data_IF_895816860932
#
_entry.id   IF_895816860932
#
_cell.length_a   1.000
_cell.length_b   1.000
_cell.length_c   1.000
_cell.angle_alpha   90.00
_cell.angle_beta   90.00
_cell.angle_gamma   90.00
#
_symmetry.space_group_name_H-M   'P 1'
#
loop_
_entity.id
_entity.type
_entity.pdbx_description
1 polymer ?
#
# COMPACT_ATOMS: atom_id res chain seq x y z
N UNK A 1 -5.02 38.17 -2.95
CA UNK A 1 -6.62 36.86 -2.83
C UNK A 1 -6.20 36.05 -1.76
N UNK A 2 -7.64 36.30 -0.79
CA UNK A 2 -7.87 34.90 -0.22
C UNK A 2 -7.91 33.54 -0.87
N UNK A 3 -7.53 32.90 -0.51
CA UNK A 3 -7.79 31.31 -0.66
C UNK A 3 -9.34 30.58 -0.61
N UNK A 4 -10.02 30.25 -2.06
CA UNK A 4 -11.33 30.10 -1.80
C UNK A 4 -11.33 28.62 -1.25
N UNK A 5 -12.68 28.35 -1.08
CA UNK A 5 -13.42 27.13 -0.44
C UNK A 5 -14.16 26.53 -2.12
N UNK A 6 -14.41 25.85 -2.90
CA UNK A 6 -14.91 24.94 -3.26
C UNK A 6 -15.71 23.47 -3.11
N UNK A 7 -17.19 23.92 -3.32
CA UNK A 7 -18.16 22.63 -2.35
C UNK A 7 -18.65 22.02 -3.82
N UNK A 8 -18.54 21.01 -3.14
CA UNK A 8 -18.97 19.63 -4.08
C UNK A 8 -20.23 18.98 -3.33
N UNK A 9 -20.98 18.63 -3.73
CA UNK A 9 -22.22 17.32 -3.16
C UNK A 9 -22.04 16.12 -4.19
N UNK A 10 -21.91 15.29 -3.33
CA UNK A 10 -22.14 14.03 -3.89
C UNK A 10 -22.91 12.76 -2.49
N UNK A 11 -23.21 11.43 -3.21
CA UNK A 11 -23.53 10.57 -2.54
C UNK A 11 -22.63 10.33 -1.70
N UNK A 12 -21.22 9.65 -2.64
CA UNK A 12 -20.40 8.63 -1.54
C UNK A 12 -18.74 9.95 -1.99
N UNK A 13 -18.40 9.72 -1.32
CA UNK A 13 -17.05 10.54 -0.99
C UNK A 13 -15.77 8.88 -0.75
N UNK A 14 -14.91 9.36 -1.72
CA UNK A 14 -13.76 8.25 -1.30
C UNK A 14 -12.19 8.86 -0.82
N UNK A 15 -11.77 8.85 -0.18
CA UNK A 15 -10.16 9.32 0.21
C UNK A 15 -9.66 8.21 0.35
N UNK A 16 -8.47 8.88 -0.59
CA UNK A 16 -7.57 8.08 -0.97
C UNK A 16 -7.54 7.25 -2.29
N UNK A 17 -6.74 7.21 -3.04
CA UNK A 17 -6.58 6.95 -4.57
C UNK A 17 -5.89 5.81 -4.81
N UNK A 18 -5.59 4.70 -3.76
CA UNK A 18 -4.94 3.34 -3.74
C UNK A 18 -6.05 2.73 -4.47
N UNK A 19 -5.37 1.27 -5.09
CA UNK A 19 -6.22 0.65 -5.84
C UNK A 19 -7.42 -0.01 -5.31
N UNK A 20 -7.59 -0.44 -4.14
CA UNK A 20 -8.84 0.01 -3.33
C UNK A 20 -9.81 1.03 -3.17
N UNK A 21 -9.25 1.91 -3.22
CA UNK A 21 -10.05 3.49 -3.71
C UNK A 21 -10.64 3.57 -4.63
N UNK A 22 -9.69 3.75 -5.80
CA UNK A 22 -10.09 3.42 -7.37
C UNK A 22 -11.44 2.50 -7.42
N UNK A 23 -10.81 1.15 -7.35
CA UNK A 23 -12.22 0.15 -7.17
C UNK A 23 -13.52 0.49 -6.85
N UNK A 24 -13.46 1.04 -5.81
CA UNK A 24 -14.54 1.85 -4.87
C UNK A 24 -15.22 2.41 -5.32
N UNK A 25 -14.37 3.48 -6.08
CA UNK A 25 -14.98 4.81 -6.10
C UNK A 25 -16.02 4.49 -7.90
N UNK A 26 -14.87 4.00 -8.75
CA UNK A 26 -15.24 2.79 -9.83
C UNK A 26 -16.08 2.31 -9.96
N UNK A 27 -16.99 1.42 -9.13
CA UNK A 27 -17.62 0.33 -8.88
C UNK A 27 -19.01 1.30 -8.40
N UNK A 28 -18.83 2.21 -7.39
CA UNK A 28 -20.10 2.72 -6.86
C UNK A 28 -20.63 3.67 -8.21
N UNK A 29 -19.48 4.53 -9.02
CA UNK A 29 -20.18 5.16 -9.92
C UNK A 29 -20.51 4.47 -11.02
N UNK A 30 -19.92 3.39 -11.39
CA UNK A 30 -20.69 2.15 -12.43
C UNK A 30 -22.22 1.99 -11.83
N UNK A 31 -23.00 2.00 -10.49
CA UNK A 31 -23.67 1.65 -10.54
C UNK A 31 -25.02 3.18 -10.41
N UNK A 32 -24.23 4.37 -10.55
CA UNK A 32 -24.94 5.57 -10.81
C UNK A 32 -25.03 6.33 -9.73
N UNK A 33 -24.22 5.96 -8.67
CA UNK A 33 -24.05 7.16 -7.89
C UNK A 33 -22.95 8.19 -8.18
N UNK A 34 -23.57 9.49 -7.18
CA UNK A 34 -22.52 10.40 -8.03
C UNK A 34 -21.17 10.12 -6.80
N UNK A 35 -20.25 10.13 -7.41
CA UNK A 35 -19.11 9.77 -6.59
C UNK A 35 -18.06 10.73 -6.71
N UNK A 36 -17.11 11.07 -5.47
CA UNK A 36 -16.34 11.69 -5.58
C UNK A 36 -14.72 10.83 -4.79
N UNK A 37 -13.45 10.59 -5.72
CA UNK A 37 -12.35 10.54 -5.41
C UNK A 37 -11.55 11.66 -5.35
N UNK A 38 -11.23 11.69 -3.77
CA UNK A 38 -10.22 12.26 -3.34
C UNK A 38 -8.78 11.65 -3.18
N UNK A 39 -7.51 12.16 -4.06
CA UNK A 39 -6.05 11.62 -3.53
C UNK A 39 -5.10 12.77 -3.56
N UNK A 40 -4.11 12.43 -2.43
CA UNK A 40 -3.43 13.03 -2.46
C UNK A 40 -2.21 13.20 -3.83
N UNK A 41 -2.24 12.38 -4.06
CA UNK A 41 -1.01 11.76 -5.57
C UNK A 41 -1.48 12.65 -6.73
N UNK A 42 -0.58 12.99 -7.64
CA UNK A 42 -0.59 13.54 -9.44
C UNK A 42 -1.38 12.09 -9.87
N UNK A 43 -0.41 10.60 -9.26
CA UNK A 43 -0.89 9.44 -10.22
C UNK A 43 -2.41 8.11 -8.70
N UNK A 44 -3.29 8.04 -9.42
CA UNK A 44 -3.75 6.60 -8.54
C UNK A 44 -3.13 5.73 -8.61
N UNK A 45 -3.13 4.54 -7.64
CA UNK A 45 -2.91 3.34 -7.47
C UNK A 45 -1.90 3.09 -6.17
N UNK A 46 -1.70 4.13 -5.42
CA UNK A 46 -1.24 4.10 -4.15
C UNK A 46 0.15 3.59 -4.42
N UNK A 47 0.57 2.31 -3.38
CA UNK A 47 2.03 1.56 -3.56
C UNK A 47 1.82 0.75 -4.49
N UNK A 48 1.37 0.93 -5.96
CA UNK A 48 1.31 0.17 -6.94
C UNK A 48 1.35 1.13 -7.99
N UNK A 49 1.99 2.32 -7.80
CA UNK A 49 1.57 3.31 -8.96
C UNK A 49 3.30 3.77 -9.30
N UNK A 50 3.68 4.03 -10.25
CA UNK A 50 5.05 4.33 -10.43
C UNK A 50 5.84 5.12 -9.89
N UNK A 51 5.72 5.84 -8.02
CA UNK A 51 6.15 6.11 -7.61
C UNK A 51 6.85 5.66 -6.52
N UNK A 52 5.88 4.45 -6.81
CA UNK A 52 6.53 3.16 -5.30
C UNK A 52 7.27 2.01 -6.03
N UNK A 53 6.11 1.49 -7.25
CA UNK A 53 6.53 0.54 -7.60
C UNK A 53 6.25 -0.81 -6.93
N UNK A 54 5.22 -1.18 -6.25
CA UNK A 54 5.28 -2.25 -5.44
C UNK A 54 4.33 -3.12 -6.42
N UNK A 55 4.43 -4.43 -6.39
CA UNK A 55 3.77 -5.52 -7.57
C UNK A 55 2.28 -5.60 -6.83
N UNK A 56 1.49 -5.31 -7.91
CA UNK A 56 0.14 -6.03 -7.21
C UNK A 56 -0.26 -7.45 -7.38
N UNK A 57 0.04 -8.16 -5.90
CA UNK A 57 -0.06 -9.05 -5.88
C UNK A 57 -1.03 -9.86 -5.09
N UNK A 58 -1.66 -10.90 -5.03
CA UNK A 58 -3.23 -11.54 -4.84
C UNK A 58 -3.54 -12.35 -3.78
N UNK A 59 -4.30 -12.98 -3.89
CA UNK A 59 -4.50 -14.45 -3.38
C UNK A 59 -3.58 -15.82 -3.95
N UNK A 60 -2.74 -16.23 -3.35
CA UNK A 60 -2.23 -17.59 -3.79
C UNK A 60 -3.07 -18.69 -3.46
N UNK A 61 -3.19 -19.44 -4.83
CA UNK A 61 -3.75 -20.90 -4.83
C UNK A 61 -3.91 -21.25 -6.17
N UNK A 62 -4.38 -22.69 -6.48
CA UNK A 62 -4.33 -23.26 -7.50
C UNK A 62 -5.70 -23.01 -7.71
N UNK A 63 -5.98 -22.89 -9.33
CA UNK A 63 -6.95 -22.07 -10.04
C UNK A 63 -7.25 -20.38 -9.54
N UNK A 64 -7.01 -19.87 -8.50
CA UNK A 64 -7.13 -18.58 -7.65
C UNK A 64 -6.89 -17.41 -8.92
N UNK A 65 -7.35 -16.98 -9.35
CA UNK A 65 -7.19 -15.82 -10.03
C UNK A 65 -7.95 -14.36 -9.39
N UNK A 66 -7.81 -13.25 -9.76
CA UNK A 66 -8.58 -11.87 -9.81
C UNK A 66 -9.95 -11.70 -10.50
N UNK A 67 -10.65 -11.29 -10.39
CA UNK A 67 -11.75 -10.88 -10.80
C UNK A 67 -12.24 -9.47 -11.04
N UNK A 68 -13.32 -9.34 -11.49
CA UNK A 68 -13.83 -7.78 -11.72
C UNK A 68 -12.80 -6.79 -12.41
N UNK A 69 -13.06 -5.33 -11.61
CA UNK A 69 -12.31 -4.32 -11.67
C UNK A 69 -11.10 -4.49 -11.63
N UNK A 70 -9.67 -5.53 -10.77
CA UNK A 70 -8.81 -5.58 -11.08
C UNK A 70 -8.11 -6.49 -12.31
N UNK A 71 -9.07 -7.16 -12.16
CA UNK A 71 -8.81 -8.08 -13.72
C UNK A 71 -9.12 -7.62 -15.39
N UNK A 72 -10.02 -6.58 -14.63
CA UNK A 72 -10.23 -5.58 -16.38
C UNK A 72 -9.29 -4.54 -16.57
N UNK A 73 -8.44 -3.78 -15.61
CA UNK A 73 -7.36 -2.91 -15.26
C UNK A 73 -6.07 -3.93 -15.88
N UNK A 74 -5.76 -4.95 -15.49
CA UNK A 74 -4.71 -5.79 -16.00
C UNK A 74 -4.97 -6.14 -17.13
N UNK A 75 -5.78 -6.93 -17.74
CA UNK A 75 -5.89 -7.11 -19.11
C UNK A 75 -5.94 -5.75 -20.26
N UNK A 76 -6.64 -4.50 -19.67
CA UNK A 76 -6.51 -3.89 -20.44
C UNK A 76 -4.76 -3.17 -20.31
N UNK A 77 -3.99 -3.02 -18.88
CA UNK A 77 -2.91 -2.96 -19.05
C UNK A 77 -2.20 -4.14 -20.00
N UNK A 78 -1.89 -5.06 -20.05
CA UNK A 78 -1.84 -6.12 -20.59
C UNK A 78 -1.33 -5.67 -22.20
N UNK A 79 -3.00 -5.15 -22.44
CA UNK A 79 -3.04 -5.12 -24.04
C UNK A 79 -2.71 -3.61 -24.48
N UNK A 80 -2.66 -2.19 -23.66
CA UNK A 80 -2.18 -1.18 -24.05
C UNK A 80 -0.53 -0.74 -23.75
N UNK A 81 0.07 -1.89 -22.46
CA UNK A 81 1.54 -1.56 -21.85
C UNK A 81 2.16 -2.83 -22.18
N UNK A 82 2.11 -3.44 -23.28
CA UNK A 82 3.01 -4.77 -24.16
C UNK A 82 4.51 -5.22 -22.92
N UNK A 83 5.09 -3.51 -23.22
CA UNK A 83 6.35 -3.18 -22.51
C UNK A 83 6.67 -2.92 -21.06
N UNK A 84 5.34 -2.89 -20.33
CA UNK A 84 5.09 -2.87 -18.88
C UNK A 84 5.94 -1.66 -18.40
N UNK A 85 5.46 -0.46 -19.04
CA UNK A 85 6.07 0.78 -18.80
C UNK A 85 5.00 1.63 -17.65
N UNK A 86 5.85 1.82 -16.50
CA UNK A 86 5.05 1.78 -14.90
C UNK A 86 4.21 3.48 -15.34
N UNK A 87 4.84 4.72 -16.51
CA UNK A 87 3.94 5.54 -16.45
C UNK A 87 2.52 5.15 -17.22
N UNK A 88 2.59 4.08 -17.89
CA UNK A 88 1.24 3.69 -18.74
C UNK A 88 0.49 2.88 -17.88
N UNK A 89 0.85 2.40 -17.26
CA UNK A 89 0.18 1.41 -15.82
C UNK A 89 -0.55 3.13 -15.30
N UNK A 90 0.07 3.80 -14.93
CA UNK A 90 -0.65 4.98 -14.64
C UNK A 90 -2.07 5.66 -14.92
N UNK A 91 -1.45 5.29 -16.41
CA UNK A 91 -2.19 5.86 -17.88
C UNK A 91 -3.37 4.61 -17.45
N UNK A 92 -3.20 3.44 -17.51
CA UNK A 92 -4.92 2.80 -17.24
C UNK A 92 -5.29 2.58 -16.37
N UNK A 93 -5.13 3.36 -14.97
CA UNK A 93 -6.09 3.48 -13.81
C UNK A 93 -6.55 4.57 -14.22
N UNK A 94 -6.06 5.58 -14.35
CA UNK A 94 -6.80 7.06 -14.46
C UNK A 94 -7.52 7.05 -15.51
N UNK A 95 -7.13 5.90 -16.49
CA UNK A 95 -8.23 5.97 -17.44
C UNK A 95 -9.55 5.36 -17.25
N UNK A 96 -9.43 4.35 -16.50
CA UNK A 96 -10.35 3.50 -16.05
C UNK A 96 -11.32 4.72 -15.56
N UNK A 97 -10.77 5.26 -14.37
CA UNK A 97 -11.23 6.43 -13.62
C UNK A 97 -11.97 7.45 -14.48
N UNK A 98 -11.72 7.90 -15.77
CA UNK A 98 -12.11 9.06 -16.70
C UNK A 98 -13.30 8.37 -17.46
N UNK A 99 -13.37 7.03 -17.65
CA UNK A 99 -14.62 6.55 -18.62
C UNK A 99 -15.65 6.77 -17.31
N UNK A 100 -15.69 6.59 -16.18
CA UNK A 100 -16.92 6.93 -15.20
C UNK A 100 -17.62 8.15 -15.07
N UNK A 101 -18.74 8.62 -15.93
CA UNK A 101 -19.54 9.76 -16.25
C UNK A 101 -19.86 10.20 -14.72
N UNK A 102 -20.27 9.55 -13.34
CA UNK A 102 -20.61 10.06 -12.46
C UNK A 102 -19.50 10.11 -11.27
N UNK A 103 -18.01 9.67 -11.81
CA UNK A 103 -17.08 9.97 -10.94
C UNK A 103 -15.95 11.57 -11.65
N UNK A 104 -16.38 11.96 -10.10
CA UNK A 104 -15.36 13.33 -10.03
C UNK A 104 -13.95 12.85 -9.11
N UNK A 105 -12.71 12.95 -10.11
CA UNK A 105 -11.54 12.36 -9.77
C UNK A 105 -10.98 13.85 -9.39
N UNK A 106 -10.49 13.99 -8.08
CA UNK A 106 -9.83 15.17 -7.15
C UNK A 106 -8.41 14.83 -7.17
N UNK A 107 -6.86 14.78 -7.85
CA UNK A 107 -5.62 14.69 -8.09
C UNK A 107 -5.38 15.39 -7.33
N UNK A 108 -4.02 15.64 -6.58
CA UNK A 108 -3.33 16.16 -6.03
C UNK A 108 -4.19 17.49 -4.94
N UNK A 109 -5.26 16.30 -4.33
CA UNK A 109 -6.08 16.89 -3.24
C UNK A 109 -5.55 15.96 -1.90
N UNK A 110 -4.94 16.66 -0.93
CA UNK A 110 -4.73 15.91 0.59
C UNK A 110 -6.14 16.39 1.40
N UNK A 111 -7.03 15.13 1.53
CA UNK A 111 -7.61 15.65 2.83
C UNK A 111 -7.08 15.71 3.92
N UNK A 112 -7.42 16.81 4.75
CA UNK A 112 -7.15 17.56 6.34
C UNK A 112 -7.84 17.72 7.03
N UNK A 113 -9.21 17.54 6.77
CA UNK A 113 -10.23 18.36 7.94
C UNK A 113 -11.68 17.44 7.52
N UNK A 114 -12.43 17.01 8.54
CA UNK A 114 -13.76 16.56 8.40
C UNK A 114 -14.47 17.22 9.13
N UNK A 115 -15.81 17.84 8.81
CA UNK A 115 -16.81 17.93 9.92
C UNK A 115 -17.97 17.34 10.16
N UNK A 116 -18.40 16.90 11.75
CA UNK A 116 -18.92 15.92 11.86
C UNK A 116 -20.40 16.18 12.61
N UNK A 117 -21.40 15.25 12.52
CA UNK A 117 -22.80 15.75 13.40
C UNK A 117 -22.96 14.20 13.96
N UNK A 118 -22.44 14.57 15.44
CA UNK A 118 -22.05 13.11 16.17
C UNK A 118 -21.40 11.93 15.80
N UNK A 119 -21.99 11.49 15.51
CA UNK A 119 -21.26 10.02 15.19
C UNK A 119 -21.43 9.89 13.33
N UNK A 120 -22.02 10.86 12.75
CA UNK A 120 -22.27 11.14 10.83
C UNK A 120 -20.83 12.06 10.34
N UNK A 121 -20.61 11.69 9.82
CA UNK A 121 -19.54 12.43 8.94
C UNK A 121 -20.40 13.82 8.11
N UNK A 122 -20.25 14.73 7.97
CA UNK A 122 -21.18 15.21 7.06
C UNK A 122 -19.97 15.76 6.02
N UNK A 123 -18.68 16.59 6.15
CA UNK A 123 -18.31 16.49 4.77
C UNK A 123 -16.81 16.70 5.25
N UNK A 124 -15.68 16.59 4.04
CA UNK A 124 -14.37 16.25 3.83
C UNK A 124 -13.72 17.78 3.37
N UNK A 125 -12.83 18.06 3.38
CA UNK A 125 -11.69 19.10 3.43
C UNK A 125 -10.66 19.09 2.96
N UNK A 126 -10.16 19.14 1.58
CA UNK A 126 -9.23 18.87 0.82
C UNK A 126 -8.56 20.22 0.26
N UNK A 127 -6.98 20.28 0.70
CA UNK A 127 -6.20 20.95 -0.15
C UNK A 127 -6.09 20.34 -1.30
N UNK A 128 -6.27 21.26 -2.29
CA UNK A 128 -5.52 21.25 -3.91
C UNK A 128 -4.20 22.07 -4.10
N UNK A 129 -3.00 21.45 -3.93
CA UNK A 129 -2.08 21.85 -3.83
C UNK A 129 -1.77 22.86 -5.80
N UNK A 130 -2.35 21.91 -6.35
CA UNK A 130 -2.37 22.44 -7.98
C UNK A 130 -3.01 23.84 -8.29
N UNK A 131 -4.44 23.68 -7.54
CA UNK A 131 -5.08 24.57 -7.61
C UNK A 131 -4.99 25.88 -7.18
N UNK A 132 -4.46 25.78 -5.83
CA UNK A 132 -4.22 26.61 -4.28
C UNK A 132 -5.28 26.96 -3.58
N UNK A 133 -6.38 26.03 -3.60
CA UNK A 133 -7.62 26.23 -3.27
C UNK A 133 -8.03 24.86 -2.08
N UNK A 134 -9.42 25.17 -0.96
CA UNK A 134 -9.86 24.00 -0.69
C UNK A 134 -11.08 23.60 -1.53
N UNK A 135 -11.30 22.20 -1.03
CA UNK A 135 -12.75 21.52 -2.00
C UNK A 135 -12.83 20.70 -0.45
N UNK A 136 -14.12 21.40 -0.80
CA UNK A 136 -14.95 20.61 0.43
C UNK A 136 -15.99 20.09 0.02
N UNK A 137 -16.14 18.21 0.29
CA UNK A 137 -17.12 17.16 -0.80
C UNK A 137 -17.92 17.06 0.88
N UNK A 138 -19.11 17.63 0.50
CA UNK A 138 -20.40 16.98 1.67
C UNK A 138 -20.78 16.04 0.60
N UNK A 139 -21.08 14.55 1.38
CA UNK A 139 -21.65 13.04 0.78
C UNK A 139 -22.09 12.68 1.97
N UNK A 140 -22.98 11.25 1.83
CA UNK A 140 -24.08 10.98 2.49
C UNK A 140 -23.32 9.63 3.04
N UNK A 141 -22.47 9.17 2.37
CA UNK A 141 -21.51 8.61 3.18
C UNK A 141 -20.04 8.49 2.32
N UNK A 142 -18.97 8.11 3.05
CA UNK A 142 -17.51 8.32 3.10
C UNK A 142 -16.96 6.66 3.52
N UNK A 143 -15.65 6.81 2.75
CA UNK A 143 -14.67 6.04 2.33
C UNK A 143 -13.32 6.25 2.73
N UNK A 144 -13.12 5.49 3.93
CA UNK A 144 -11.00 6.08 3.74
C UNK A 144 -10.30 4.53 3.19
N UNK A 145 -9.86 4.87 1.96
CA UNK A 145 -9.03 4.39 1.34
C UNK A 145 -7.30 4.33 1.32
N UNK A 146 -7.46 6.08 1.96
CA UNK A 146 -5.85 6.40 2.63
C UNK A 146 -4.87 5.61 2.88
N UNK A 147 -4.74 4.35 3.44
CA UNK A 147 -3.88 3.78 3.33
C UNK A 147 -3.39 4.12 5.09
N UNK A 148 -3.11 5.03 5.71
CA UNK A 148 -3.13 5.31 7.11
C UNK A 148 -4.33 5.92 7.65
N UNK A 149 -5.54 5.37 7.36
CA UNK A 149 -6.76 6.19 8.17
C UNK A 149 -7.01 7.27 8.24
N UNK A 150 -6.42 8.32 6.95
CA UNK A 150 -6.78 9.73 7.84
C UNK A 150 -7.91 10.14 8.33
N UNK A 151 -9.21 9.46 7.79
CA UNK A 151 -9.91 10.10 8.45
C UNK A 151 -10.64 9.58 9.92
N UNK A 152 -9.78 8.88 10.30
CA UNK A 152 -9.72 8.23 12.04
C UNK A 152 -9.61 9.38 12.90
N UNK A 153 -8.40 10.04 12.62
CA UNK A 153 -8.13 11.24 13.60
C UNK A 153 -9.07 12.31 13.82
N UNK A 154 -9.62 12.49 12.61
CA UNK A 154 -10.53 14.00 11.81
C UNK A 154 -11.32 13.53 12.31
N UNK A 155 -12.35 12.78 12.55
CA UNK A 155 -13.77 12.14 12.77
C UNK A 155 -13.73 11.27 13.90
N UNK A 156 -12.70 11.10 14.75
CA UNK A 156 -13.13 10.48 16.10
C UNK A 156 -13.20 8.78 15.95
N UNK A 157 -13.26 8.23 14.34
CA UNK A 157 -13.52 6.92 14.20
C UNK A 157 -12.16 6.22 15.04
N UNK A 158 -13.07 4.52 15.16
CA UNK A 158 -12.37 3.99 16.11
C UNK A 158 -11.19 3.39 15.54
N UNK A 159 -9.74 3.26 15.89
CA UNK A 159 -8.28 2.88 15.13
C UNK A 159 -7.14 1.88 16.24
N UNK A 160 -6.55 0.91 15.83
CA UNK A 160 -5.66 0.84 16.18
C UNK A 160 -4.40 0.82 15.68
N UNK A 161 -3.01 1.01 16.27
CA UNK A 161 -1.50 0.87 15.82
C UNK A 161 -1.01 0.49 16.69
N UNK A 162 0.43 -0.60 16.02
CA UNK A 162 1.35 -1.61 17.10
C UNK A 162 0.49 -2.64 16.68
N UNK A 163 1.39 -3.85 17.55
CA UNK A 163 1.13 -4.98 17.47
C UNK A 163 0.19 -5.36 18.57
N UNK A 164 -0.47 -6.27 18.65
CA UNK A 164 -1.33 -7.25 19.70
C UNK A 164 -0.39 -8.06 20.58
N UNK A 165 -1.08 -7.99 21.98
CA UNK A 165 -0.36 -9.61 22.58
C UNK A 165 -1.08 -10.55 22.44
N UNK A 166 -0.14 -11.74 22.41
CA UNK A 166 -0.50 -13.26 22.54
C UNK A 166 -1.61 -13.40 23.40
N UNK A 167 -2.12 -12.68 24.52
CA UNK A 167 -2.79 -12.83 25.53
C UNK A 167 -4.24 -12.42 25.16
N UNK A 168 -4.49 -11.39 24.04
CA UNK A 168 -5.30 -10.86 23.52
C UNK A 168 -6.60 -11.69 22.69
N UNK A 169 -5.69 -12.08 21.64
CA UNK A 169 -6.35 -12.97 20.95
C UNK A 169 -5.73 -13.99 20.30
N UNK A 170 -4.98 -14.87 21.00
CA UNK A 170 -4.36 -16.38 20.96
C UNK A 170 -3.66 -16.19 19.90
N UNK A 171 -3.07 -15.53 19.13
CA UNK A 171 -2.04 -15.36 18.04
C UNK A 171 -0.72 -15.66 18.02
N UNK A 172 -0.41 -17.25 17.50
CA UNK A 172 0.48 -17.70 17.23
C UNK A 172 1.84 -16.86 16.70
N UNK A 173 1.86 -16.08 15.98
CA UNK A 173 2.74 -15.05 15.33
C UNK A 173 2.72 -13.32 16.51
N UNK A 174 1.89 -13.51 17.35
CA UNK A 174 2.05 -12.22 17.84
C UNK A 174 2.85 -11.76 18.75
N UNK A 175 3.67 -10.78 19.61
CA UNK A 175 4.25 -11.02 20.62
C UNK A 175 3.90 -11.21 22.15
N UNK A 176 4.77 -11.15 23.04
CA UNK A 176 4.37 -11.36 24.49
C UNK A 176 3.48 -10.60 25.12
N UNK A 177 3.99 -9.20 24.85
CA UNK A 177 3.45 -8.07 24.74
C UNK A 177 2.85 -6.72 24.04
N UNK A 178 1.95 -6.28 24.07
CA UNK A 178 1.56 -5.19 23.02
C UNK A 178 2.55 -3.87 22.94
N UNK A 179 2.88 -3.94 21.67
CA UNK A 179 3.60 -2.73 21.61
C UNK A 179 3.07 -1.58 20.31
N UNK A 180 3.96 -0.56 20.02
CA UNK A 180 3.49 0.46 18.90
C UNK A 180 4.03 0.02 17.84
N UNK A 181 4.94 -0.78 17.35
CA UNK A 181 5.23 -1.71 16.65
C UNK A 181 4.69 -1.87 15.35
N UNK A 182 5.55 -1.32 14.19
CA UNK A 182 4.67 -1.28 12.93
C UNK A 182 5.86 -2.66 11.62
N UNK A 183 5.15 -2.89 10.75
CA UNK A 183 5.98 -3.51 9.79
C UNK A 183 6.17 -2.24 9.25
N UNK A 184 7.83 -2.03 8.78
CA UNK A 184 8.34 -0.93 8.30
C UNK A 184 8.21 0.02 6.66
N UNK A 185 8.54 0.26 6.21
CA UNK A 185 8.57 1.28 4.70
C UNK A 185 9.42 0.74 3.97
N UNK A 186 9.28 0.65 2.91
CA UNK A 186 10.96 1.21 2.06
C UNK A 186 10.62 2.33 0.48
N UNK A 187 11.79 2.35 0.40
CA UNK A 187 11.87 3.32 -1.02
C UNK A 187 12.53 2.45 -2.11
N UNK A 188 11.95 1.57 -2.83
CA UNK A 188 12.55 0.88 -3.74
C UNK A 188 12.93 1.54 -4.81
N UNK A 189 13.97 0.58 -5.40
CA UNK A 189 14.95 0.93 -6.25
C UNK A 189 14.81 -0.79 -7.23
N UNK A 190 15.22 0.22 -8.98
CA UNK A 190 15.18 -0.55 -9.79
C UNK A 190 16.38 -0.25 -10.90
N UNK A 191 17.66 -1.65 -11.14
CA UNK A 191 18.09 -1.27 -12.28
C UNK A 191 17.95 -1.92 -13.60
N UNK A 192 18.72 -0.87 -14.36
CA UNK A 192 18.84 -1.76 -15.86
C UNK A 192 19.77 -1.99 -16.76
N UNK A 193 19.68 -3.85 -17.30
CA UNK A 193 20.56 -4.00 -17.73
C UNK A 193 21.17 -3.48 -19.16
N UNK A 194 22.18 -2.64 -19.27
CA UNK A 194 22.59 -2.14 -20.81
C UNK A 194 23.79 -3.35 -21.19
N UNK A 195 24.39 -3.33 -22.77
CA UNK A 195 25.14 -3.44 -23.22
C UNK A 195 26.65 -3.39 -23.24
N UNK A 196 26.33 -2.28 -22.39
CA UNK A 196 27.42 -2.03 -22.09
C UNK A 196 28.26 -1.21 -20.58
N UNK A 197 29.01 -1.62 -19.89
CA UNK A 197 29.49 -1.21 -18.59
C UNK A 197 28.93 0.25 -18.57
N UNK A 198 28.62 0.84 -16.98
CA UNK A 198 28.08 2.24 -16.66
C UNK A 198 29.01 2.44 -14.98
N UNK A 199 29.62 3.80 -14.89
CA UNK A 199 30.54 3.52 -13.78
C UNK A 199 29.04 3.86 -12.69
N UNK A 200 29.37 3.56 -11.48
CA UNK A 200 28.41 4.47 -10.09
C UNK A 200 29.52 5.15 -9.46
N UNK A 201 29.11 6.14 -9.25
CA UNK A 201 29.73 7.09 -8.18
C UNK A 201 28.82 7.84 -6.93
N UNK A 202 29.10 6.78 -5.48
CA UNK A 202 28.01 7.04 -4.78
C UNK A 202 28.51 8.55 -3.90
N UNK A 203 26.84 9.27 -3.84
CA UNK A 203 27.38 10.55 -2.95
C UNK A 203 27.76 10.25 -2.14
N UNK A 204 28.33 11.38 -1.29
CA UNK A 204 28.53 11.38 0.28
C UNK A 204 27.86 10.98 1.59
N UNK A 205 26.25 10.77 1.13
CA UNK A 205 25.54 10.83 2.03
C UNK A 205 24.77 8.91 2.12
N UNK A 206 25.24 8.65 0.95
CA UNK A 206 24.96 7.07 0.92
C UNK A 206 25.42 6.39 1.75
N UNK A 207 24.64 5.53 2.91
CA UNK A 207 25.13 4.73 3.99
C UNK A 207 26.23 3.67 3.37
N UNK A 208 27.28 3.39 4.40
CA UNK A 208 28.43 3.06 3.87
C UNK A 208 27.86 1.34 4.62
N UNK A 209 28.04 0.60 3.45
CA UNK A 209 27.18 -1.31 3.81
C UNK A 209 29.13 -1.84 4.60
N UNK A 210 28.61 -2.65 5.26
CA UNK A 210 29.89 -3.57 5.71
C UNK A 210 29.28 -4.46 5.05
N UNK A 211 30.53 -5.82 5.14
CA UNK A 211 30.42 -7.24 4.26
C UNK A 211 29.78 -7.80 5.20
N UNK A 212 28.82 -7.79 6.30
CA UNK A 212 28.17 -8.44 7.27
C UNK A 212 26.89 -8.13 7.09
N UNK A 213 26.55 -7.04 6.49
CA UNK A 213 25.35 -6.19 6.23
C UNK A 213 24.94 -6.87 4.45
N UNK A 214 25.95 -7.39 3.61
CA UNK A 214 25.71 -7.78 2.58
C UNK A 214 25.31 -9.14 2.37
N UNK A 215 26.35 -9.65 3.57
CA UNK A 215 26.13 -11.22 3.68
C UNK A 215 24.44 -11.16 4.25
N UNK A 216 24.14 -10.65 5.06
CA UNK A 216 22.70 -10.37 5.75
C UNK A 216 21.57 -10.19 4.61
N UNK A 217 21.37 -9.14 3.92
CA UNK A 217 20.90 -8.75 3.04
C UNK A 217 21.52 -8.57 1.49
N UNK A 218 21.92 -9.57 1.09
CA UNK A 218 22.35 -9.61 -0.26
C UNK A 218 22.07 -9.15 -1.70
N UNK A 219 21.92 -8.03 -2.31
CA UNK A 219 21.65 -7.41 -3.28
C UNK A 219 21.59 -8.75 -4.68
N UNK A 220 20.48 -8.50 -5.34
CA UNK A 220 20.53 -9.62 -6.52
C UNK A 220 19.63 -9.17 -7.13
N UNK A 221 19.88 -8.75 -8.48
CA UNK A 221 19.24 -8.53 -9.73
C UNK A 221 19.21 -9.76 -11.25
N UNK A 222 18.22 -10.67 -10.85
CA UNK A 222 18.14 -11.24 -11.86
C UNK A 222 17.02 -10.99 -13.31
N UNK A 223 16.28 -10.26 -12.76
CA UNK A 223 15.75 -9.31 -13.66
C UNK A 223 15.70 -7.48 -13.50
N UNK A 224 15.08 -7.06 -14.45
CA UNK A 224 15.73 -5.48 -15.11
C UNK A 224 14.21 -4.68 -13.51
N UNK A 225 12.84 -5.59 -13.08
CA UNK A 225 11.96 -5.31 -12.07
C UNK A 225 11.91 -5.77 -10.96
N UNK A 226 13.60 -6.28 -10.26
CA UNK A 226 13.45 -6.45 -8.94
C UNK A 226 13.94 -4.93 -8.47
N UNK A 227 13.21 -4.89 -7.21
CA UNK A 227 12.60 -3.41 -6.27
C UNK A 227 13.51 -3.95 -5.36
N UNK A 228 14.30 -4.70 -4.94
CA UNK A 228 14.73 -4.62 -3.25
C UNK A 228 13.83 -3.64 -2.16
N UNK A 229 12.31 -4.86 -2.20
CA UNK A 229 12.21 -4.60 -0.79
C UNK A 229 12.32 -4.66 0.32
N UNK A 230 13.06 -5.57 0.57
CA UNK A 230 13.67 -5.51 1.86
C UNK A 230 14.75 -4.67 2.66
N UNK A 231 14.88 -3.23 1.39
CA UNK A 231 15.38 -2.63 2.18
C UNK A 231 14.44 -1.82 2.78
N UNK A 232 14.13 -2.16 4.14
CA UNK A 232 12.97 -1.49 5.09
C UNK A 232 13.87 -1.12 6.35
N UNK A 233 12.88 0.10 6.61
CA UNK A 233 13.17 0.88 8.42
C UNK A 233 11.81 1.37 8.52
N UNK A 234 11.78 1.88 10.04
CA UNK A 234 10.81 2.44 10.56
C UNK A 234 9.92 2.20 10.98
N UNK A 235 9.82 0.21 11.42
CA UNK A 235 9.00 -0.22 11.89
C UNK A 235 9.03 -0.39 13.14
N UNK A 236 9.83 0.20 13.90
CA UNK A 236 10.14 0.82 15.51
C UNK A 236 10.15 2.40 15.75
N UNK A 237 9.90 3.01 15.04
CA UNK A 237 9.83 3.90 14.49
C UNK A 237 7.75 4.55 14.61
N UNK A 238 7.35 6.26 14.57
CA UNK A 238 6.21 6.76 14.27
C UNK A 238 5.85 6.65 12.63
N UNK A 239 5.22 4.88 12.14
CA UNK A 239 5.26 5.20 11.13
C UNK A 239 4.91 6.25 10.16
N UNK A 240 4.06 7.09 10.86
CA UNK A 240 3.17 8.27 10.54
C UNK A 240 4.31 9.61 10.88
N UNK A 241 4.46 9.99 12.00
CA UNK A 241 5.19 11.20 12.34
C UNK A 241 6.78 11.18 11.82
N UNK A 242 7.11 9.91 11.82
CA UNK A 242 8.76 10.25 11.74
C UNK A 242 9.12 9.60 9.56
N UNK A 243 8.09 9.46 9.20
CA UNK A 243 8.31 9.21 7.56
C UNK A 243 8.87 10.12 6.69
N UNK A 244 9.68 11.16 6.94
CA UNK A 244 10.47 11.91 6.16
C UNK A 244 11.48 11.69 6.64
N UNK A 245 12.34 11.50 7.81
CA UNK A 245 13.24 11.04 8.50
C UNK A 245 13.33 9.94 8.24
N UNK A 246 12.45 8.89 8.26
CA UNK A 246 13.03 7.39 7.34
C UNK A 246 12.76 7.25 5.96
N UNK A 247 12.58 7.92 5.24
CA UNK A 247 12.62 8.27 3.59
C UNK A 247 13.90 8.71 3.62
N UNK A 248 14.55 9.45 3.99
CA UNK A 248 16.06 10.28 3.86
C UNK A 248 16.76 8.96 4.61
N UNK A 249 16.86 8.34 5.63
CA UNK A 249 17.01 6.98 5.85
C UNK A 249 17.17 6.11 4.85
N UNK A 250 16.05 5.60 4.00
CA UNK A 250 16.00 4.89 3.17
C UNK A 250 16.27 4.93 2.03
N UNK A 251 16.58 6.12 1.23
CA UNK A 251 17.25 6.48 0.35
C UNK A 251 18.38 6.87 0.81
N UNK A 252 19.42 6.86 1.29
CA UNK A 252 20.76 6.66 2.24
C UNK A 252 21.28 5.01 1.81
N UNK A 253 20.17 4.64 2.12
CA UNK A 253 20.70 2.85 2.47
C UNK A 253 20.34 2.91 0.54
N UNK A 254 19.52 3.06 0.38
CA UNK A 254 19.09 2.31 -1.77
C UNK A 254 20.30 2.74 -1.95
N UNK A 255 21.09 3.54 -2.01
CA UNK A 255 22.26 4.44 -2.83
C UNK A 255 23.25 3.87 -2.07
N UNK A 256 23.52 2.93 -0.32
CA UNK A 256 24.37 2.39 -0.20
C UNK A 256 24.54 1.00 -0.66
N UNK A 257 23.30 0.65 -0.78
CA UNK A 257 23.11 -0.83 -1.18
C UNK A 257 23.42 -0.79 -2.90
N UNK A 258 23.13 0.08 -3.74
CA UNK A 258 23.91 0.26 -5.28
C UNK A 258 25.06 0.43 -5.04
N UNK A 259 25.61 1.23 -4.51
CA UNK A 259 27.47 1.26 -4.02
C UNK A 259 27.92 -0.10 -4.44
N UNK A 260 27.44 -0.64 -2.81
CA UNK A 260 27.63 -2.33 -3.11
C UNK A 260 27.69 -3.05 -3.78
N UNK A 261 26.50 -2.97 -4.70
CA UNK A 261 26.35 -3.81 -5.75
C UNK A 261 27.22 -3.57 -7.03
N UNK A 262 27.63 -2.48 -7.38
CA UNK A 262 28.26 -1.51 -8.05
C UNK A 262 30.07 -1.76 -8.21
N UNK A 263 30.05 -1.20 -6.58
CA UNK A 263 31.85 -0.96 -6.37
C UNK A 263 32.75 -1.83 -5.35
N UNK A 264 31.60 -3.20 -4.82
CA UNK A 264 32.23 -4.05 -3.77
C UNK A 264 33.00 -5.30 -4.32
N UNK A 265 33.32 -5.20 -5.55
CA UNK A 265 34.36 -6.65 -6.01
C UNK A 265 33.35 -7.86 -6.13
N UNK A 266 32.16 -8.08 -5.63
CA UNK A 266 31.25 -9.09 -5.24
C UNK A 266 30.56 -9.54 -5.99
N UNK A 267 29.78 -8.67 -7.21
CA UNK A 267 29.01 -8.96 -7.72
C UNK A 267 29.64 -8.44 -9.62
N UNK A 268 30.14 -9.57 -10.18
CA UNK A 268 30.95 -9.56 -11.21
C UNK A 268 29.90 -9.31 -12.45
N UNK A 269 28.90 -9.76 -12.61
CA UNK A 269 27.76 -8.80 -13.67
C UNK A 269 26.53 -7.08 -13.20
N UNK A 270 27.77 -6.84 -12.25
CA UNK A 270 27.12 -5.47 -11.90
C UNK A 270 27.42 -4.45 -12.78
N UNK A 271 28.30 -4.54 -13.82
CA UNK A 271 29.66 -3.52 -14.72
C UNK A 271 28.76 -2.70 -15.58
N UNK A 272 27.36 -3.98 -16.09
CA UNK A 272 26.49 -3.20 -17.03
C UNK A 272 25.38 -2.91 -16.37
N UNK A 273 24.61 -2.87 -14.87
CA UNK A 273 23.84 -2.71 -14.96
C UNK A 273 23.68 -0.74 -14.10
N UNK A 274 22.69 -0.21 -14.73
CA UNK A 274 22.33 1.16 -14.53
C UNK A 274 21.11 1.33 -13.28
N UNK A 275 21.44 2.10 -12.36
CA UNK A 275 20.25 2.62 -11.66
C UNK A 275 19.13 3.69 -12.43
N UNK A 276 18.31 2.98 -12.59
CA UNK A 276 16.63 3.10 -13.72
C UNK A 276 15.95 3.71 -12.59
N UNK A 277 15.48 3.61 -11.67
CA UNK A 277 14.72 4.14 -10.42
C UNK A 277 14.83 4.23 -9.15
N UNK A 278 14.70 5.00 -8.36
CA UNK A 278 14.84 5.03 -6.85
C UNK A 278 13.68 5.86 -6.82
N UNK A 279 12.41 5.53 -5.50
CA UNK A 279 11.22 5.96 -5.19
C UNK A 279 11.80 6.98 -3.97
N UNK A 280 11.47 8.13 -4.02
CA UNK A 280 11.17 9.51 -2.78
C UNK A 280 9.94 9.17 -1.88
N UNK A 281 9.08 8.82 -2.43
CA UNK A 281 8.20 8.40 -1.49
C UNK A 281 8.13 6.60 -1.11
N UNK A 282 7.71 6.53 0.83
CA UNK A 282 8.21 5.75 1.10
C UNK A 282 6.85 4.47 1.14
N UNK A 283 7.15 3.22 0.45
CA UNK A 283 6.01 2.47 0.37
C UNK A 283 5.77 1.93 1.49
N UNK A 284 4.36 2.32 2.54
CA UNK A 284 4.81 2.10 3.59
C UNK A 284 3.59 0.65 3.79
N UNK A 285 3.69 -0.25 4.58
CA UNK A 285 3.07 -1.37 5.11
C UNK A 285 2.32 -1.24 5.85
N UNK A 286 2.44 -0.40 7.20
CA UNK A 286 1.40 -0.33 7.91
C UNK A 286 1.54 0.69 8.96
N UNK A 287 0.26 1.25 9.32
CA UNK A 287 0.15 2.28 10.02
C UNK A 287 -1.25 1.81 11.33
N UNK A 288 -2.12 3.21 10.71
CA UNK A 288 -3.30 2.84 11.92
C UNK A 288 -4.30 1.72 10.82
N UNK A 289 -4.91 0.88 11.75
CA UNK A 289 -5.48 0.10 11.47
C UNK A 289 -7.40 0.16 11.69
N UNK A 290 -8.39 0.55 10.79
CA UNK A 290 -9.64 0.62 11.74
C UNK A 290 -10.29 -0.58 12.82
N UNK A 291 -11.31 -0.20 13.08
CA UNK A 291 -11.63 -0.95 14.10
C UNK A 291 -13.27 -0.88 13.43
N UNK A 292 -13.64 -2.37 12.71
CA UNK A 292 -15.52 -2.27 12.76
C UNK A 292 -15.32 -3.52 13.59
N UNK A 293 -16.73 -4.00 13.35
CA UNK A 293 -17.65 -4.67 14.28
C UNK A 293 -17.09 -6.00 14.13
N UNK A 294 -16.11 -6.47 13.36
CA UNK A 294 -15.43 -7.75 13.49
C UNK A 294 -14.03 -7.32 13.43
N UNK A 295 -12.79 -7.47 14.04
CA UNK A 295 -11.60 -7.89 14.19
C UNK A 295 -10.84 -9.14 13.42
N UNK A 296 -10.35 -9.25 12.46
CA UNK A 296 -10.29 -10.52 12.04
C UNK A 296 -8.50 -10.86 12.17
N UNK A 297 -8.72 -11.97 12.51
CA UNK A 297 -7.51 -11.92 13.81
C UNK A 297 -6.68 -13.23 12.27
N UNK A 298 -5.07 -13.72 12.96
CA UNK A 298 -4.63 -14.61 12.12
C UNK A 298 -5.26 -15.95 12.45
N UNK A 299 -6.11 -16.43 13.73
CA UNK A 299 -6.70 -17.41 13.88
C UNK A 299 -8.22 -17.43 12.89
N UNK A 300 -8.83 -16.43 12.76
CA UNK A 300 -9.49 -16.58 11.80
C UNK A 300 -8.79 -16.53 10.24
N UNK A 301 -7.61 -16.60 9.71
CA UNK A 301 -7.25 -16.59 8.59
C UNK A 301 -6.74 -18.38 8.14
N UNK A 302 -6.34 -18.90 9.23
CA UNK A 302 -5.64 -20.18 9.36
C UNK A 302 -7.23 -21.13 9.31
N UNK A 303 -8.17 -20.76 9.74
CA UNK A 303 -9.24 -21.22 9.88
C UNK A 303 -9.52 -21.53 8.51
N UNK A 304 -9.47 -20.28 7.93
CA UNK A 304 -10.15 -20.20 6.11
C UNK A 304 -11.20 -18.96 6.25
N UNK A 305 -11.12 -18.50 6.88
CA UNK A 305 -12.17 -17.53 6.71
C UNK A 305 -13.80 -17.38 6.54
N UNK A 306 -14.28 -18.83 7.49
CA UNK A 306 -15.61 -19.05 6.95
C UNK A 306 -16.04 -18.30 7.84
N UNK A 307 -16.78 -16.67 7.29
CA UNK A 307 -18.18 -15.67 7.49
C UNK A 307 -19.15 -15.92 6.63
N UNK A 308 -20.03 -15.82 7.13
CA UNK A 308 -21.64 -15.57 6.56
C UNK A 308 -21.57 -14.59 5.19
N UNK A 309 -20.98 -13.29 6.09
CA UNK A 309 -20.66 -11.91 5.63
C UNK A 309 -19.63 -11.91 4.94
N UNK A 310 -18.95 -13.08 4.04
CA UNK A 310 -17.71 -12.81 3.27
C UNK A 310 -17.82 -11.85 1.66
N UNK A 311 -17.19 -11.23 1.55
CA UNK A 311 -17.42 -10.21 0.22
C UNK A 311 -16.03 -10.38 -0.71
N UNK A 312 -15.31 -10.47 0.04
CA UNK A 312 -13.44 -10.89 -0.21
C UNK A 312 -12.62 -11.83 0.23
N UNK A 313 -11.74 -12.24 -0.84
CA UNK A 313 -10.85 -13.44 -0.23
C UNK A 313 -10.01 -13.03 -0.50
N UNK A 314 -8.88 -13.08 0.43
CA UNK A 314 -7.35 -13.01 0.75
C UNK A 314 -6.63 -14.41 0.27
N UNK A 315 -5.36 -14.96 0.64
CA UNK A 315 -4.52 -15.52 0.42
C UNK A 315 -3.36 -15.77 0.29
N UNK A 316 -2.34 -14.46 0.47
CA UNK A 316 -1.19 -14.30 0.52
C UNK A 316 -0.49 -14.90 2.31
N UNK A 317 0.43 -15.59 2.21
CA UNK A 317 0.54 -15.94 3.51
C UNK A 317 1.25 -14.79 4.37
N UNK A 318 1.24 -14.83 5.38
CA UNK A 318 0.90 -14.07 7.05
C UNK A 318 2.55 -13.88 6.66
N UNK A 319 2.94 -12.70 6.19
CA UNK A 319 3.76 -12.66 5.93
C UNK A 319 4.62 -10.78 6.93
N UNK A 320 4.82 -11.30 7.75
CA UNK A 320 5.01 -10.07 9.13
C UNK A 320 6.46 -10.09 9.00
N UNK A 321 6.49 -8.60 8.86
CA UNK A 321 7.82 -7.76 8.98
C UNK A 321 8.48 -7.33 9.93
N UNK A 322 10.02 -7.98 10.12
CA UNK A 322 10.17 -7.49 11.39
C UNK A 322 10.79 -5.87 11.64
N UNK A 323 10.18 -5.07 12.37
CA UNK A 323 9.92 -3.68 12.94
C UNK A 323 11.45 -3.21 13.21
N UNK A 324 12.30 -3.60 13.02
CA UNK A 324 13.81 -3.22 12.22
C UNK A 324 14.41 -3.07 11.06
N UNK A 325 13.63 -3.86 9.99
CA UNK A 325 13.92 -3.95 8.77
C UNK A 325 15.29 -4.70 8.80
N UNK A 326 15.83 -3.41 7.71
CA UNK A 326 17.45 -3.73 7.74
C UNK A 326 18.14 -4.27 8.42
N UNK A 327 17.81 -3.40 9.54
CA UNK A 327 19.09 -3.50 10.51
C UNK A 327 18.58 -4.45 11.62
N UNK A 328 17.86 -5.60 11.32
CA UNK A 328 17.43 -7.00 11.54
C UNK A 328 18.35 -7.79 11.95
N UNK A 329 19.13 -8.30 12.66
CA UNK A 329 20.27 -9.36 12.24
C UNK A 329 19.92 -10.55 11.85
N UNK A 330 18.82 -10.99 11.93
CA UNK A 330 18.03 -11.97 11.34
C UNK A 330 17.30 -11.99 10.33
N UNK A 331 15.97 -12.71 10.39
CA UNK A 331 15.38 -12.17 8.41
C UNK A 331 14.60 -11.58 8.61
N UNK A 332 14.58 -10.62 7.15
CA UNK A 332 13.95 -9.51 7.26
C UNK A 332 12.14 -10.07 7.72
N UNK A 333 11.44 -11.39 7.32
CA UNK A 333 10.60 -11.38 8.06
C UNK A 333 9.86 -13.09 8.30
N UNK A 334 8.97 -13.06 8.89
CA UNK A 334 8.27 -14.71 9.26
C UNK A 334 7.27 -14.39 7.86
N UNK A 335 7.12 -16.05 7.71
CA UNK A 335 6.25 -16.13 6.31
C UNK A 335 5.41 -17.54 7.01
N UNK A 336 4.03 -17.42 7.13
CA UNK A 336 3.39 -18.93 7.29
C UNK A 336 2.39 -18.89 6.16
N UNK A 337 1.92 -19.99 5.78
CA UNK A 337 1.09 -20.10 4.80
C UNK A 337 -0.46 -20.09 5.05
N UNK A 338 -1.18 -19.61 4.38
CA UNK A 338 -2.56 -20.23 5.14
C UNK A 338 -2.98 -21.44 4.27
N UNK A 339 -3.38 -21.97 4.61
CA UNK A 339 -4.01 -23.41 3.74
C UNK A 339 -4.82 -23.45 2.42
N UNK A 340 -5.39 -22.32 2.49
CA UNK A 340 -6.21 -22.13 1.16
C UNK A 340 -6.45 -20.29 1.65
N UNK A 341 -7.03 -19.55 0.17
CA UNK A 341 -8.02 -18.61 -0.19
C UNK A 341 -8.53 -18.87 1.27
N UNK A 342 -8.93 -17.22 1.86
CA UNK A 342 -9.25 -16.99 3.39
C UNK A 342 -10.62 -16.24 3.27
N UNK A 343 -11.99 -16.12 3.43
CA UNK A 343 -12.68 -14.60 3.40
C UNK A 343 -12.65 -14.16 4.62
N UNK A 344 -13.02 -12.68 3.59
CA UNK A 344 -12.87 -11.27 3.97
C UNK A 344 -14.20 -11.06 4.40
N UNK A 345 -14.82 -10.55 5.92
CA UNK A 345 -15.74 -9.98 6.28
C UNK A 345 -16.10 -8.73 6.58
N UNK A 346 -17.23 -8.86 5.38
CA UNK A 346 -17.63 -7.22 5.46
C UNK A 346 -18.19 -6.49 6.62
N UNK A 347 -18.06 -6.87 7.61
CA UNK A 347 -17.69 -6.41 8.54
C UNK A 347 -16.65 -5.80 9.38
N UNK A 348 -15.89 -6.08 8.46
CA UNK A 348 -14.15 -5.54 8.31
C UNK A 348 -14.17 -4.35 8.18
N UNK A 349 -15.28 -3.80 6.96
CA UNK A 349 -14.95 -3.12 6.17
C UNK A 349 -15.27 -1.73 6.38
N UNK A 350 -16.60 -1.47 7.45
CA UNK A 350 -16.83 -0.38 7.66
C UNK A 350 -16.43 -0.47 9.37
N UNK A 351 -16.74 1.47 9.92
CA UNK A 351 -16.26 1.81 11.52
C UNK A 351 -17.50 1.42 12.06
N UNK A 352 -16.98 0.99 13.54
CA UNK A 352 -18.22 0.70 14.37
C UNK A 352 -18.69 1.69 14.87
N UNK A 353 -18.47 3.22 15.05
CA UNK A 353 -18.61 4.02 15.92
C UNK A 353 -19.02 5.41 15.16
N UNK A 354 -18.45 5.12 13.49
CA UNK A 354 -19.32 6.10 12.82
C UNK A 354 -20.16 5.46 11.92
N UNK A 355 -21.09 5.99 11.48
CA UNK A 355 -22.39 5.24 11.08
C UNK A 355 -21.91 5.23 9.54
N UNK A 356 -21.76 6.47 8.97
CA UNK A 356 -21.49 6.16 7.28
C UNK A 356 -20.10 6.40 7.08
N UNK A 357 -19.05 5.52 7.49
CA UNK A 357 -17.73 5.80 7.06
C UNK A 357 -17.64 4.25 6.81
N UNK A 358 -16.95 3.74 6.07
CA UNK A 358 -16.46 2.49 4.97
C UNK A 358 -14.78 2.94 4.93
N UNK A 359 -13.92 1.38 5.04
CA UNK A 359 -12.75 1.47 4.60
C UNK A 359 -12.47 0.38 3.74
N UNK A 360 -11.37 0.60 3.13
CA UNK A 360 -11.03 -0.84 2.05
C UNK A 360 -9.26 -0.24 2.03
N UNK A 361 -8.89 -1.05 1.64
CA UNK A 361 -7.37 -1.76 1.63
C UNK A 361 -6.69 -2.04 2.97
N UNK A 362 -5.56 -1.41 3.46
CA UNK A 362 -4.72 -2.30 4.32
C UNK A 362 -4.76 -1.77 5.40
N UNK A 363 -6.16 -0.86 5.81
CA UNK A 363 -6.51 -0.29 7.07
C UNK A 363 -7.53 -1.08 7.31
N UNK A 364 -8.07 -2.15 6.60
CA UNK A 364 -9.36 -2.23 7.24
C UNK A 364 -9.15 -3.16 8.74
N UNK A 365 -10.25 -3.51 9.10
CA UNK A 365 -10.42 -3.85 11.13
C UNK A 365 -9.38 -5.84 10.86
N UNK A 366 -8.66 -5.68 11.23
CA UNK A 366 -7.46 -6.77 11.24
C UNK A 366 -6.53 -6.66 12.39
N UNK A 367 -6.10 -7.40 13.07
CA UNK A 367 -4.82 -7.73 14.00
C UNK A 367 -3.66 -7.19 13.12
N UNK A 368 -2.49 -6.83 13.84
CA UNK A 368 -1.21 -6.71 13.16
C UNK A 368 -0.57 -8.11 12.40
N UNK A 369 -1.02 -9.31 12.85
CA UNK A 369 -0.77 -10.44 12.50
C UNK A 369 -1.53 -10.75 11.28
N UNK A 370 -3.03 -10.83 11.08
CA UNK A 370 -4.04 -10.78 10.54
C UNK A 370 -3.38 -10.04 9.01
N UNK A 371 -3.35 -8.50 9.64
CA UNK A 371 -2.77 -7.71 7.89
C UNK A 371 -1.91 -8.24 7.35
N UNK A 372 -0.69 -9.10 7.63
CA UNK A 372 0.67 -9.47 7.60
C UNK A 372 -0.10 -9.88 6.18
N UNK A 373 -0.88 -10.38 6.26
CA UNK A 373 -1.79 -11.17 5.16
C UNK A 373 -2.06 -10.28 4.05
N UNK A 374 -3.61 -9.88 4.68
CA UNK A 374 -4.55 -9.04 3.96
C UNK A 374 -3.68 -8.03 2.90
N UNK A 375 -2.97 -7.50 3.34
CA UNK A 375 -2.31 -6.30 2.98
C UNK A 375 -1.79 -6.33 1.89
N UNK A 376 -1.16 -7.62 1.05
CA UNK A 376 -0.40 -7.66 0.27
C UNK A 376 -1.37 -8.62 -0.90
N UNK A 377 -1.63 -7.40 -1.75
CA UNK A 377 -2.48 -8.12 -3.33
C UNK A 377 -1.94 -8.90 -4.06
N UNK A 378 -1.90 -10.17 -4.70
CA UNK A 378 -1.22 -11.15 -5.10
C UNK A 378 -2.13 -11.83 -6.10
N UNK A 379 -1.74 -12.06 -7.38
CA UNK A 379 -2.25 -12.13 -8.75
C UNK A 379 -1.63 -13.03 -8.88
N UNK A 380 -2.05 -14.80 -8.92
CA UNK A 380 -1.32 -15.59 -9.82
C UNK A 380 -2.46 -16.53 -10.99
N UNK A 381 -2.13 -16.02 -11.91
CA UNK A 381 -3.00 -17.28 -13.16
C UNK A 381 -2.37 -18.60 -12.99
N UNK A 382 -3.10 -19.55 -13.47
CA UNK A 382 -2.70 -20.46 -13.31
C UNK A 382 -1.83 -21.43 -14.87
N UNK A 383 -1.14 -20.35 -15.28
CA UNK A 383 0.01 -20.70 -16.14
C UNK A 383 1.26 -20.31 -15.98
N UNK A 384 1.60 -20.36 -15.01
CA UNK A 384 3.33 -20.03 -14.59
C UNK A 384 3.78 -19.16 -15.00
N UNK A 385 3.15 -17.89 -15.64
CA UNK A 385 3.64 -17.23 -15.90
C UNK A 385 3.44 -15.41 -14.56
N UNK A 386 4.17 -15.71 -14.19
CA UNK A 386 3.86 -14.29 -12.43
C UNK A 386 4.12 -12.80 -13.67
N UNK A 387 3.10 -12.73 -13.51
CA UNK A 387 2.94 -11.27 -13.84
C UNK A 387 3.79 -10.43 -13.07
N UNK A 388 4.60 -9.87 -13.20
CA UNK A 388 5.35 -8.84 -12.63
C UNK A 388 5.12 -7.97 -13.47
N UNK A 389 5.08 -6.57 -12.88
CA UNK A 389 5.02 -5.33 -13.95
C UNK A 389 6.19 -4.95 -14.06
#
# INVERSE_FOLDING_TARGET
MALTTQKIRADFCVVGGGLSGLCAAVAAARHGIDTVLMHERPMLGGNASSEIRMWVCGAQGEGNRETGLIEELQLSNLHYNPYKIYSLWDAQMYALAKAEPHLTLLLNTSCMDAETDGNRIVSVTGWQMTTQRFICVEADLFADCSGDSILAPLTGADFRIGREAVAEFGEELAVEEADSKTMGMSCLLQGRKLDHPVEFIAPAWAKKLTAEDLKRRRPHLERSSENFWYLELGGDRDSIGDSEVVRDELVALAYGMWDAFKNSGEFPDAANWQLDFLGFLPGKRESRRMLGDVLMTQNDIMAGGKFEDTVAFGGWPLDDHDPRGFNNPGKANRSVQPGSPYGIPYRTMYSRNMENLFFAGRNISMTHVAMSSSSVMKLRSSSGASYQM
#
